data_IF_347426312423
#
_entry.id   IF_347426312423
#
_cell.length_a   1.000
_cell.length_b   1.000
_cell.length_c   1.000
_cell.angle_alpha   90.00
_cell.angle_beta   90.00
_cell.angle_gamma   90.00
#
_symmetry.space_group_name_H-M   'P 1'
#
loop_
_entity.id
_entity.type
_entity.pdbx_description
1 polymer ?
#
# COMPACT_ATOMS: atom_id res chain seq x y z
N UNK A 1 3.87 27.88 -4.12
CA UNK A 1 3.59 26.88 -4.11
C UNK A 1 5.21 26.90 -4.91
N UNK A 2 5.91 26.06 -4.23
CA UNK A 2 7.67 25.78 -5.04
C UNK A 2 7.32 24.41 -5.73
N UNK A 3 7.14 24.76 -7.10
CA UNK A 3 7.21 23.72 -8.13
C UNK A 3 8.72 23.13 -7.60
N UNK A 4 8.81 22.11 -7.20
CA UNK A 4 10.31 21.24 -7.45
C UNK A 4 10.07 20.19 -8.84
N UNK A 5 11.03 20.28 -9.39
CA UNK A 5 11.14 20.12 -10.51
C UNK A 5 12.48 18.54 -10.75
N UNK A 6 11.73 17.43 -10.51
CA UNK A 6 11.91 15.78 -10.93
C UNK A 6 12.45 15.34 -11.16
N UNK A 7 12.31 16.14 -12.60
CA UNK A 7 13.13 15.53 -13.97
C UNK A 7 14.72 15.66 -13.57
N UNK A 8 15.37 16.34 -13.08
CA UNK A 8 17.37 16.51 -12.68
C UNK A 8 17.65 15.53 -11.73
N UNK A 9 16.58 15.06 -10.68
CA UNK A 9 17.26 14.16 -9.55
C UNK A 9 17.29 12.90 -10.35
N UNK A 10 18.68 12.23 -10.27
CA UNK A 10 19.18 11.22 -10.17
C UNK A 10 18.24 10.15 -9.83
N UNK A 11 18.05 8.87 -10.42
CA UNK A 11 17.06 7.97 -10.06
C UNK A 11 17.53 7.19 -8.78
N UNK A 12 16.81 7.02 -7.60
CA UNK A 12 17.06 6.16 -6.15
C UNK A 12 17.59 4.98 -6.44
N UNK A 13 18.27 4.62 -5.94
CA UNK A 13 19.08 2.96 -5.61
C UNK A 13 18.02 2.41 -5.20
N UNK A 14 17.26 2.63 -4.00
CA UNK A 14 15.78 1.93 -3.82
C UNK A 14 14.42 2.96 -4.16
N UNK A 15 13.60 1.88 -4.02
CA UNK A 15 12.37 2.19 -3.67
C UNK A 15 11.56 1.53 -2.76
N UNK A 16 11.18 1.82 -1.87
CA UNK A 16 10.25 1.60 -0.71
C UNK A 16 8.89 1.76 -0.87
N UNK A 17 8.07 0.23 -0.55
CA UNK A 17 6.72 0.20 -1.19
C UNK A 17 6.08 -0.03 0.36
N UNK A 18 4.80 0.78 0.92
CA UNK A 18 4.82 0.22 2.12
C UNK A 18 3.33 0.05 2.78
N UNK A 19 2.45 -0.79 3.49
CA UNK A 19 0.92 -0.63 3.39
C UNK A 19 1.19 0.57 5.01
N UNK A 20 0.02 0.72 5.21
CA UNK A 20 -0.13 1.96 6.41
C UNK A 20 -0.56 1.27 7.57
N UNK A 21 -1.88 0.96 7.59
CA UNK A 21 -2.60 0.51 9.00
C UNK A 21 -1.52 -0.67 9.41
N UNK A 22 -1.12 -0.50 10.70
CA UNK A 22 -0.42 -1.58 11.35
C UNK A 22 1.01 -1.53 10.79
N UNK A 23 1.26 -0.99 9.83
CA UNK A 23 2.72 -0.59 9.34
C UNK A 23 3.26 0.66 9.75
N UNK A 24 3.39 1.17 8.83
CA UNK A 24 3.89 3.16 8.65
C UNK A 24 2.76 3.70 10.36
N UNK A 25 1.32 3.45 9.89
CA UNK A 25 0.54 3.99 10.43
C UNK A 25 0.22 3.12 12.12
N UNK A 26 0.38 3.42 13.37
CA UNK A 26 -0.44 3.05 14.52
C UNK A 26 -1.85 2.02 14.25
N UNK A 27 -2.20 1.05 14.30
CA UNK A 27 -3.74 0.43 14.21
C UNK A 27 -4.37 1.14 15.13
N UNK A 28 -3.99 1.90 16.15
CA UNK A 28 -5.04 2.50 17.32
C UNK A 28 -5.54 3.78 16.33
N UNK A 29 -3.94 4.39 16.73
CA UNK A 29 -4.03 6.00 16.71
C UNK A 29 -4.21 6.25 15.57
N UNK A 30 -3.60 5.61 14.48
CA UNK A 30 -3.14 6.37 13.11
C UNK A 30 -2.30 7.59 13.37
N UNK A 31 -1.61 6.77 14.36
CA UNK A 31 -0.18 7.95 14.27
C UNK A 31 0.84 7.11 13.73
N UNK A 32 2.09 8.26 13.04
CA UNK A 32 3.25 7.51 12.32
C UNK A 32 4.74 7.96 12.96
N UNK A 33 3.85 8.39 14.50
CA UNK A 33 5.23 9.43 15.01
C UNK A 33 6.62 8.93 15.34
N UNK A 34 6.11 7.36 15.60
CA UNK A 34 7.15 5.87 16.01
C UNK A 34 8.27 6.05 14.57
N UNK A 35 7.57 6.14 13.19
CA UNK A 35 8.26 5.87 12.44
C UNK A 35 9.32 7.44 11.56
N UNK A 36 9.10 8.48 12.45
CA UNK A 36 9.89 9.88 12.11
C UNK A 36 11.42 9.60 11.61
N UNK A 37 11.64 8.82 13.04
CA UNK A 37 13.32 8.88 12.49
C UNK A 37 13.67 8.02 11.38
N UNK A 38 13.06 7.24 10.83
CA UNK A 38 13.54 6.42 9.69
C UNK A 38 12.49 7.28 8.33
N UNK A 39 11.58 8.05 8.21
CA UNK A 39 10.61 8.73 7.56
C UNK A 39 11.96 10.12 7.52
N UNK A 40 13.05 10.40 8.30
CA UNK A 40 13.48 11.79 7.96
C UNK A 40 15.12 11.30 6.78
N UNK A 41 15.31 9.69 7.54
CA UNK A 41 16.43 9.23 6.74
C UNK A 41 16.06 9.13 5.48
N UNK A 42 14.93 8.41 5.37
CA UNK A 42 14.51 7.99 3.93
C UNK A 42 14.55 9.65 3.30
N UNK A 43 14.20 10.55 3.52
CA UNK A 43 13.86 11.46 2.91
C UNK A 43 15.51 12.48 2.99
N UNK A 44 16.42 12.33 3.94
CA UNK A 44 17.46 12.63 3.56
C UNK A 44 18.50 12.19 2.34
N UNK A 45 17.95 10.91 2.35
CA UNK A 45 18.42 10.03 1.10
C UNK A 45 17.92 9.81 -0.12
N UNK A 46 17.04 11.21 -0.05
CA UNK A 46 16.03 10.93 -1.28
C UNK A 46 15.64 9.35 -1.96
N UNK A 47 15.27 8.86 -1.20
CA UNK A 47 14.19 7.57 -1.23
C UNK A 47 12.95 7.49 -1.02
N UNK A 48 12.32 7.54 -2.56
CA UNK A 48 11.02 7.53 -2.77
C UNK A 48 10.47 5.95 -1.76
N UNK A 49 8.82 7.03 -0.91
CA UNK A 49 7.75 6.01 -0.47
C UNK A 49 6.60 6.15 -1.00
N UNK A 50 6.45 4.88 -1.66
CA UNK A 50 5.22 4.34 -2.07
C UNK A 50 3.60 3.83 -1.15
N UNK A 51 3.04 5.18 -0.74
CA UNK A 51 1.84 4.39 -0.09
C UNK A 51 1.02 3.69 -0.86
N UNK A 52 0.94 2.00 -0.26
CA UNK A 52 -0.07 1.39 -0.46
C UNK A 52 -1.11 0.88 0.20
N UNK A 53 -2.22 1.08 0.27
CA UNK A 53 -3.23 0.81 1.44
C UNK A 53 -4.66 0.43 0.88
N UNK A 54 -5.93 -0.37 1.81
CA UNK A 54 -6.98 -0.14 1.59
C UNK A 54 -8.16 1.05 1.60
N UNK A 55 -7.13 2.37 1.91
CA UNK A 55 -7.43 3.68 2.17
C UNK A 55 -7.91 3.87 0.95
N UNK A 56 -9.11 4.16 0.77
CA UNK A 56 -9.74 5.68 -0.31
C UNK A 56 -9.16 6.90 -0.26
N UNK A 57 -8.81 7.46 -2.08
CA UNK A 57 -8.30 8.52 -2.02
C UNK A 57 -8.09 9.86 -1.28
N UNK A 58 -10.13 10.12 -0.66
CA UNK A 58 -9.48 10.83 -0.02
C UNK A 58 -9.01 11.21 1.48
N UNK A 59 -9.09 9.55 1.88
CA UNK A 59 -8.13 9.64 3.48
C UNK A 59 -6.73 9.72 2.59
N UNK A 60 -6.24 9.75 1.85
CA UNK A 60 -4.54 10.14 1.18
C UNK A 60 -4.47 11.28 1.33
N UNK A 61 -5.24 12.54 1.16
CA UNK A 61 -4.91 13.94 0.45
C UNK A 61 -4.19 14.34 1.95
N UNK A 62 -5.57 13.97 3.14
CA UNK A 62 -4.59 14.57 4.84
C UNK A 62 -3.38 14.59 5.04
N UNK A 63 -3.40 12.80 4.72
CA UNK A 63 -2.05 11.96 4.91
C UNK A 63 -0.74 12.41 4.42
N UNK A 64 -0.90 12.29 3.44
CA UNK A 64 0.20 13.09 2.19
C UNK A 64 0.56 13.99 3.01
N UNK A 65 -0.32 15.02 3.12
CA UNK A 65 0.10 16.11 3.61
C UNK A 65 0.20 16.14 4.89
N UNK A 66 0.33 15.64 5.77
CA UNK A 66 0.97 15.71 7.10
C UNK A 66 2.50 14.93 7.12
N UNK A 67 2.58 13.63 5.86
CA UNK A 67 3.63 13.02 5.65
C UNK A 67 4.96 13.99 4.60
N UNK A 68 4.42 15.27 3.89
CA UNK A 68 4.80 15.62 3.36
C UNK A 68 5.61 14.79 2.35
N UNK A 69 4.47 13.93 1.64
CA UNK A 69 4.46 13.16 0.75
C UNK A 69 4.02 13.48 -0.77
N UNK A 70 5.04 13.65 -1.78
CA UNK A 70 5.08 13.85 -2.89
C UNK A 70 4.85 13.01 -4.18
N UNK A 71 5.27 11.79 -4.12
CA UNK A 71 5.50 10.41 -4.36
C UNK A 71 4.01 9.65 -4.54
N UNK A 72 4.23 8.66 -5.89
CA UNK A 72 2.77 8.42 -6.30
C UNK A 72 2.39 6.86 -5.35
N UNK A 73 1.11 6.52 -5.26
CA UNK A 73 0.76 6.25 -4.08
C UNK A 73 -0.83 5.57 -4.89
N UNK A 74 -1.14 3.99 -4.22
CA UNK A 74 -1.55 2.95 -4.71
C UNK A 74 -2.91 3.33 -3.21
N UNK A 75 -4.52 3.18 -3.71
CA UNK A 75 -5.19 3.20 -3.09
C UNK A 75 -6.31 1.91 -3.17
N UNK A 76 -7.50 1.84 -2.67
CA UNK A 76 -8.36 0.26 -2.11
C UNK A 76 -7.81 -0.39 -2.96
N UNK A 77 -6.95 -1.00 -2.24
CA UNK A 77 -5.80 -2.11 -2.17
C UNK A 77 -5.85 -2.83 -3.81
N UNK A 78 -5.02 -1.76 -3.86
CA UNK A 78 -4.19 -1.74 -5.62
C UNK A 78 -5.59 -1.80 -6.59
N UNK A 79 -6.26 -1.08 -6.33
CA UNK A 79 -7.59 -0.95 -7.20
C UNK A 79 -7.34 0.66 -8.29
N UNK A 80 -6.47 1.81 -7.94
CA UNK A 80 -5.98 2.55 -8.61
C UNK A 80 -4.79 2.89 -8.00
N UNK A 81 -3.87 4.00 -9.09
CA UNK A 81 -2.74 4.24 -9.13
C UNK A 81 -2.86 5.02 -9.49
N UNK A 82 -2.30 6.64 -8.75
CA UNK A 82 -1.57 7.51 -8.97
C UNK A 82 -0.79 8.31 -8.73
N UNK A 83 -0.18 8.61 -9.95
CA UNK A 83 1.15 8.76 -10.27
C UNK A 83 0.90 10.85 -10.58
N UNK A 84 1.84 11.46 -10.04
CA UNK A 84 2.09 13.26 -10.22
C UNK A 84 2.37 13.14 -11.26
N UNK A 85 1.85 14.41 -11.99
CA UNK A 85 2.10 14.38 -13.52
C UNK A 85 4.04 14.50 -13.96
N UNK A 86 4.56 15.26 -12.56
CA UNK A 86 6.20 15.52 -13.19
C UNK A 86 6.59 14.35 -12.42
N UNK A 87 6.31 13.28 -12.00
CA UNK A 87 6.80 11.89 -11.53
C UNK A 87 7.76 11.17 -12.65
N UNK A 88 7.59 10.97 -13.97
CA UNK A 88 7.87 9.97 -14.90
C UNK A 88 8.05 11.61 -16.37
N UNK A 89 9.33 11.09 -17.12
CA UNK A 89 9.38 12.45 -18.15
C UNK A 89 8.18 11.71 -19.39
N UNK A 90 8.00 10.31 -18.60
CA UNK A 90 6.47 9.93 -19.74
C UNK A 90 5.22 10.13 -19.11
N UNK A 91 4.21 9.80 -19.61
CA UNK A 91 3.09 9.42 -19.57
C UNK A 91 2.72 8.05 -19.24
N UNK A 92 2.25 7.08 -17.86
CA UNK A 92 2.22 5.69 -17.72
C UNK A 92 0.89 5.50 -18.50
N UNK A 93 1.17 4.24 -19.15
CA UNK A 93 0.60 3.41 -20.37
C UNK A 93 -0.80 3.37 -19.45
N UNK A 94 -2.16 2.93 -20.11
CA UNK A 94 -3.32 2.80 -19.84
C UNK A 94 -3.58 3.94 -18.76
N UNK A 95 -2.98 5.19 -18.24
CA UNK A 95 -3.41 6.35 -17.57
C UNK A 95 -4.51 7.43 -18.34
N UNK A 96 -5.15 7.62 -16.99
CA UNK A 96 -5.99 9.44 -17.85
C UNK A 96 -5.53 10.03 -17.08
N UNK A 97 -5.36 11.47 -17.41
CA UNK A 97 -5.12 12.54 -16.41
C UNK A 97 -6.40 12.93 -15.61
N UNK A 98 -6.44 12.57 -14.26
CA UNK A 98 -6.97 13.75 -13.45
C UNK A 98 -6.51 14.27 -12.36
N UNK A 99 -7.27 15.80 -12.96
CA UNK A 99 -6.31 16.56 -12.01
C UNK A 99 -4.56 16.94 -12.12
N UNK A 100 -4.47 16.88 -10.91
CA UNK A 100 -2.88 17.16 -10.75
C UNK A 100 -2.04 15.22 -10.64
N UNK A 101 -2.47 14.00 -11.57
CA UNK A 101 -2.81 13.02 -11.61
C UNK A 101 -2.46 12.21 -12.71
N UNK A 102 -1.56 11.40 -13.29
CA UNK A 102 -2.02 10.29 -14.07
C UNK A 102 -2.37 9.34 -13.12
N UNK A 103 -3.91 8.56 -13.49
CA UNK A 103 -4.61 7.70 -12.58
C UNK A 103 -4.43 6.15 -13.46
N UNK A 104 -4.03 4.95 -13.15
CA UNK A 104 -4.30 4.23 -13.92
C UNK A 104 -5.15 2.92 -12.86
N UNK A 105 -6.45 3.12 -13.49
CA UNK A 105 -7.74 2.40 -12.60
C UNK A 105 -7.91 0.69 -12.87
N UNK A 106 -7.80 0.00 -11.91
CA UNK A 106 -7.96 -1.62 -12.47
C UNK A 106 -9.20 -2.05 -11.27
N UNK A 107 -9.38 -1.78 -10.64
CA UNK A 107 -10.59 -1.98 -10.01
C UNK A 107 -11.92 -1.50 -10.38
N UNK A 108 -12.81 -2.77 -10.03
CA UNK A 108 -14.10 -2.84 -10.38
C UNK A 108 -14.61 -1.65 -9.73
N UNK A 109 -15.99 -1.16 -10.70
CA UNK A 109 -16.33 0.48 -10.56
C UNK A 109 -17.50 -0.10 -8.84
N UNK A 110 -17.41 0.56 -7.75
CA UNK A 110 -17.75 0.63 -6.56
C UNK A 110 -19.54 -0.02 -6.97
N UNK A 111 -20.04 1.21 -7.67
CA UNK A 111 -21.58 0.99 -7.60
C UNK A 111 -22.13 -1.34 -7.98
N UNK A 112 -21.16 -1.63 -8.91
CA UNK A 112 -20.93 -2.74 -9.17
C UNK A 112 -20.83 -3.83 -8.02
N UNK A 113 -20.08 -3.69 -7.50
CA UNK A 113 -19.52 -4.05 -5.94
C UNK A 113 -20.66 -4.54 -4.90
N UNK A 114 -21.14 -2.84 -5.05
CA UNK A 114 -22.39 -2.99 -4.21
C UNK A 114 -23.46 -3.58 -4.58
N UNK A 115 -24.18 -3.63 -5.53
CA UNK A 115 -25.09 -4.95 -5.98
C UNK A 115 -24.24 -6.15 -6.01
N UNK A 116 -23.70 -6.41 -6.36
CA UNK A 116 -23.07 -8.00 -5.90
C UNK A 116 -23.03 -8.46 -4.58
N UNK A 117 -22.52 -7.74 -3.78
CA UNK A 117 -22.85 -7.60 -2.08
C UNK A 117 -24.14 -8.18 -1.51
N UNK A 118 -25.10 -7.38 -2.26
CA UNK A 118 -26.26 -7.45 -2.18
C UNK A 118 -26.66 -8.97 -2.48
N UNK A 119 -26.64 -9.43 -3.62
CA UNK A 119 -26.66 -10.84 -4.46
C UNK A 119 -26.15 -11.66 -3.53
N UNK A 120 -25.16 -11.80 -2.64
CA UNK A 120 -24.85 -12.34 -2.12
C UNK A 120 -25.64 -12.51 -1.17
N UNK A 121 -26.15 -11.57 0.00
CA UNK A 121 -26.87 -10.99 1.08
C UNK A 121 -27.88 -12.31 0.73
N UNK A 122 -28.68 -12.53 -0.41
CA UNK A 122 -30.01 -12.78 -0.73
C UNK A 122 -29.31 -14.55 -0.91
N UNK A 123 -28.35 -14.41 -1.26
CA UNK A 123 -28.15 -16.04 -1.88
C UNK A 123 -27.64 -16.64 -0.37
N UNK A 124 -27.07 -16.06 0.11
CA UNK A 124 -26.64 -17.01 1.68
C UNK A 124 -27.40 -16.65 2.66
N UNK A 125 -28.53 -15.78 3.24
CA UNK A 125 -29.87 -15.72 3.54
C UNK A 125 -29.06 -14.70 5.38
N UNK A 126 -27.77 -14.37 5.09
CA UNK A 126 -27.55 -13.50 6.18
C UNK A 126 -27.01 -11.58 5.52
N UNK A 127 -27.40 -10.57 6.21
CA UNK A 127 -27.65 -10.02 6.24
C UNK A 127 -25.58 -9.41 5.96
N UNK A 128 -24.90 -8.94 4.82
CA UNK A 128 -23.67 -8.49 4.62
C UNK A 128 -23.87 -6.89 4.92
N UNK A 129 -23.12 -6.55 5.99
CA UNK A 129 -23.33 -4.89 5.69
C UNK A 129 -21.97 -4.38 5.49
N UNK A 130 -21.59 -3.73 4.42
CA UNK A 130 -20.69 -2.74 4.02
C UNK A 130 -20.81 -1.78 4.55
N UNK A 131 -19.80 -0.65 3.61
CA UNK A 131 -19.54 0.61 4.33
C UNK A 131 -20.59 0.79 3.66
N UNK A 132 -21.23 0.69 2.04
CA UNK A 132 -22.47 1.45 1.99
C UNK A 132 -23.32 1.73 2.85
N UNK A 133 -23.28 0.72 3.84
CA UNK A 133 -24.87 0.48 4.40
C UNK A 133 -24.44 1.10 5.44
N UNK A 134 -23.39 1.11 6.13
CA UNK A 134 -23.08 1.33 7.68
C UNK A 134 -23.11 3.29 7.49
N UNK A 135 -23.88 3.64 8.74
CA UNK A 135 -23.77 5.25 8.85
C UNK A 135 -22.27 5.37 9.11
N UNK A 136 -22.21 7.11 9.53
CA UNK A 136 -20.57 7.80 9.78
C UNK A 136 -20.55 6.90 11.22
N UNK A 137 -21.40 7.22 12.31
CA UNK A 137 -21.14 6.88 13.63
C UNK A 137 -21.07 5.30 13.77
N UNK A 138 -21.41 4.42 12.93
CA UNK A 138 -21.28 2.96 12.72
C UNK A 138 -20.04 2.54 12.25
N UNK A 139 -19.22 3.72 11.05
CA UNK A 139 -17.79 3.18 10.85
C UNK A 139 -16.92 3.80 12.29
N UNK A 140 -17.10 4.78 12.75
CA UNK A 140 -16.50 5.56 13.87
C UNK A 140 -15.84 4.68 14.68
N UNK A 141 -17.51 3.96 15.49
CA UNK A 141 -17.41 2.84 16.47
C UNK A 141 -16.82 1.70 15.75
N UNK A 142 -16.76 1.23 14.78
CA UNK A 142 -16.09 -0.07 14.17
C UNK A 142 -14.55 -0.12 13.97
N UNK A 143 -14.26 1.35 13.54
CA UNK A 143 -12.55 1.68 12.85
C UNK A 143 -11.84 2.53 14.14
N UNK A 144 -12.95 3.31 14.91
CA UNK A 144 -12.42 3.99 16.11
C UNK A 144 -11.54 5.67 14.88
N UNK A 145 -12.21 5.95 13.98
CA UNK A 145 -11.75 6.88 12.74
C UNK A 145 -12.65 8.01 14.22
N UNK A 146 -11.87 8.97 13.23
CA UNK A 146 -12.46 10.49 13.52
C UNK A 146 -13.65 10.84 12.35
N UNK A 147 -14.57 11.83 12.70
CA UNK A 147 -16.06 11.59 11.84
C UNK A 147 -15.55 12.03 10.32
N UNK A 148 -14.31 13.45 10.38
CA UNK A 148 -14.04 13.49 9.13
C UNK A 148 -13.35 11.99 8.53
N UNK A 149 -12.54 11.34 9.20
CA UNK A 149 -12.10 10.47 7.93
C UNK A 149 -13.08 9.72 8.21
N UNK A 150 -13.88 9.07 9.03
CA UNK A 150 -14.95 8.24 8.80
C UNK A 150 -15.39 8.45 7.54
N UNK A 151 -15.57 9.91 7.02
CA UNK A 151 -16.23 10.43 6.08
C UNK A 151 -15.82 10.27 4.87
N UNK A 152 -14.48 10.36 4.81
CA UNK A 152 -13.72 9.71 3.51
C UNK A 152 -13.29 8.42 3.64
N UNK A 153 -13.32 7.33 4.47
CA UNK A 153 -13.40 6.38 4.27
C UNK A 153 -14.57 5.88 3.70
N UNK A 154 -15.54 6.38 3.53
CA UNK A 154 -16.70 5.73 3.00
C UNK A 154 -17.09 6.28 1.47
N UNK A 155 -15.58 7.45 1.15
CA UNK A 155 -15.97 8.15 -0.38
C UNK A 155 -15.00 6.70 -1.48
N UNK A 156 -15.79 5.61 -1.18
CA UNK A 156 -14.85 4.38 -1.91
C UNK A 156 -15.50 4.46 -3.28
N UNK A 157 -14.24 3.82 -4.38
CA UNK A 157 -14.23 4.10 -5.66
C UNK A 157 -14.36 2.67 -6.19
N UNK A 158 -13.47 1.56 -5.75
CA UNK A 158 -13.25 0.37 -6.25
C UNK A 158 -13.58 -0.94 -5.06
N UNK A 159 -13.77 -0.77 -3.80
CA UNK A 159 -13.69 -1.21 -3.14
C UNK A 159 -14.86 -1.44 -1.95
N UNK A 160 -15.34 -2.40 -1.29
CA UNK A 160 -16.59 -2.87 -0.48
C UNK A 160 -16.00 -2.90 0.48
N UNK A 161 -15.01 -2.82 1.88
CA UNK A 161 -15.10 -3.34 3.06
C UNK A 161 -16.35 -3.84 3.85
N UNK A 162 -16.28 -4.90 4.25
CA UNK A 162 -18.27 -5.42 5.08
C UNK A 162 -17.32 -6.35 6.21
N UNK A 163 -18.55 -6.50 7.22
CA UNK A 163 -18.36 -7.52 7.89
C UNK A 163 -19.11 -8.82 7.57
N UNK A 164 -18.59 -9.30 8.18
CA UNK A 164 -18.86 -11.16 8.58
C UNK A 164 -18.59 -11.43 10.22
N UNK A 165 -19.99 -11.54 10.32
CA UNK A 165 -20.40 -12.37 12.14
C UNK A 165 -21.04 -13.43 11.31
N UNK A 166 -20.23 -14.76 11.61
CA UNK A 166 -20.72 -16.06 11.37
C UNK A 166 -19.60 -17.34 11.77
N UNK A 167 -20.17 -18.53 11.41
CA UNK A 167 -19.56 -19.79 11.85
C UNK A 167 -18.43 -20.10 10.42
N UNK A 168 -17.73 -20.37 10.19
CA UNK A 168 -16.38 -20.65 9.30
C UNK A 168 -17.10 -21.01 8.11
N UNK A 169 -17.94 -22.11 8.06
CA UNK A 169 -18.88 -21.78 6.33
C UNK A 169 -19.87 -21.16 6.19
N UNK A 170 -20.58 -20.42 6.42
CA UNK A 170 -20.72 -19.28 6.55
C UNK A 170 -19.91 -18.22 5.58
N UNK A 171 -18.67 -18.15 6.20
CA UNK A 171 -17.46 -17.30 5.38
C UNK A 171 -16.94 -17.85 4.38
N UNK A 172 -16.64 -19.40 4.23
CA UNK A 172 -16.14 -20.13 3.34
C UNK A 172 -16.94 -19.71 1.80
N UNK A 173 -18.84 -19.86 2.30
CA UNK A 173 -19.45 -19.70 1.39
C UNK A 173 -19.55 -18.76 0.63
N UNK A 174 -19.73 -17.50 1.25
CA UNK A 174 -19.41 -15.59 0.93
C UNK A 174 -18.45 -16.15 0.50
N UNK A 175 -17.33 -16.18 0.91
CA UNK A 175 -16.21 -15.55 -0.08
C UNK A 175 -16.10 -16.84 -1.84
N UNK A 176 -16.60 -18.02 -1.49
CA UNK A 176 -17.19 -18.95 -2.70
C UNK A 176 -17.98 -18.31 -3.72
N UNK A 177 -18.94 -17.50 -3.06
CA UNK A 177 -20.18 -16.59 -4.38
C UNK A 177 -19.26 -15.24 -4.73
N UNK A 178 -18.25 -14.79 -3.99
CA UNK A 178 -17.39 -13.91 -4.48
C UNK A 178 -16.86 -13.80 -5.79
N UNK A 179 -16.23 -15.69 -5.74
CA UNK A 179 -14.65 -15.75 -6.59
C UNK A 179 -16.17 -16.29 -7.63
N UNK A 180 -17.09 -16.94 -7.75
CA UNK A 180 -17.65 -17.59 -8.71
C UNK A 180 -18.84 -16.53 -9.39
N UNK A 181 -18.94 -15.07 -9.00
CA UNK A 181 -19.34 -14.03 -9.71
C UNK A 181 -17.96 -13.41 -10.33
N UNK A 182 -16.43 -13.88 -10.50
CA UNK A 182 -15.89 -12.94 -11.29
C UNK A 182 -15.08 -12.12 -10.21
N UNK A 183 -15.32 -11.89 -8.97
CA UNK A 183 -14.42 -10.85 -7.97
C UNK A 183 -13.33 -11.67 -7.12
N UNK A 184 -12.78 -10.75 -6.51
CA UNK A 184 -11.95 -10.99 -5.13
C UNK A 184 -12.43 -10.32 -3.82
N UNK A 185 -11.54 -11.34 -3.13
CA UNK A 185 -11.80 -10.71 -1.42
C UNK A 185 -10.50 -10.90 -1.23
N UNK A 186 -10.40 -10.12 -0.25
CA UNK A 186 -8.82 -10.12 0.96
C UNK A 186 -9.61 -9.66 2.19
N UNK A 187 -8.54 -10.08 3.15
CA UNK A 187 -8.91 -9.75 4.37
C UNK A 187 -7.65 -8.62 5.16
N UNK A 188 -8.18 -8.10 5.19
CA UNK A 188 -7.11 -6.37 6.31
C UNK A 188 -8.07 -6.28 7.56
N UNK A 189 -6.91 -6.35 8.82
CA UNK A 189 -7.40 -6.39 10.46
C UNK A 189 -9.11 -7.50 10.24
N UNK A 190 -10.08 -6.21 10.75
CA UNK A 190 -11.18 -7.21 11.12
C UNK A 190 -12.56 -6.97 10.06
N UNK A 191 -11.75 -6.58 9.05
CA UNK A 191 -13.08 -6.16 7.97
C UNK A 191 -12.42 -7.80 6.37
N UNK A 192 -13.83 -8.00 5.94
CA UNK A 192 -13.24 -8.40 4.48
C UNK A 192 -13.50 -7.45 3.49
N UNK A 193 -13.03 -7.39 2.31
CA UNK A 193 -13.28 -6.15 1.32
C UNK A 193 -13.52 -7.18 -0.23
N UNK A 194 -14.59 -7.07 -0.18
CA UNK A 194 -14.94 -7.04 -1.86
C UNK A 194 -14.86 -6.18 -3.03
N UNK A 195 -13.76 -6.88 -3.65
CA UNK A 195 -12.38 -5.84 -4.54
C UNK A 195 -13.02 -6.64 -5.79
N UNK A 196 -12.27 -6.01 -7.14
CA UNK A 196 -12.13 -6.87 -8.06
C UNK A 196 -11.16 -7.58 -8.87
N UNK A 197 -10.59 -7.77 -9.61
CA UNK A 197 -9.34 -8.43 -10.19
C UNK A 197 -8.01 -7.64 -9.39
N UNK A 198 -7.80 -6.95 -8.52
CA UNK A 198 -6.93 -5.74 -8.08
C UNK A 198 -6.57 -6.25 -6.86
N UNK A 199 -5.31 -6.36 -6.93
CA UNK A 199 -4.22 -6.42 -5.78
C UNK A 199 -3.28 -5.70 -5.86
N UNK A 200 -2.89 -5.56 -4.11
CA UNK A 200 -1.69 -4.14 -4.00
C UNK A 200 0.33 -4.95 -4.96
N UNK A 201 0.37 -6.15 -4.97
CA UNK A 201 1.17 -6.64 -6.27
C UNK A 201 1.33 -6.35 -7.52
N UNK A 202 -0.21 -6.28 -8.06
CA UNK A 202 -0.38 -5.86 -9.63
C UNK A 202 -0.34 -4.37 -9.85
N UNK A 203 -0.74 -3.70 -8.88
CA UNK A 203 -0.73 -2.64 -8.48
C UNK A 203 0.92 -1.77 -8.88
N UNK A 204 1.33 -2.62 -7.64
CA UNK A 204 3.07 -2.26 -7.76
C UNK A 204 3.86 -2.33 -8.88
N UNK A 205 3.67 -3.66 -9.30
CA UNK A 205 4.40 -3.75 -10.21
C UNK A 205 4.31 -3.12 -11.82
N UNK A 206 3.09 -2.66 -11.83
CA UNK A 206 2.70 -1.30 -13.15
C UNK A 206 3.85 0.03 -13.02
N UNK A 207 3.53 0.32 -11.51
CA UNK A 207 4.72 1.10 -11.10
C UNK A 207 5.99 0.99 -11.25
N UNK A 208 6.00 -0.19 -10.86
CA UNK A 208 7.58 -0.57 -11.18
C UNK A 208 8.21 -0.43 -12.05
N UNK A 209 7.17 -1.38 -12.83
CA UNK A 209 8.12 -0.88 -14.35
C UNK A 209 7.88 0.61 -14.88
N UNK A 210 7.38 1.59 -14.50
CA UNK A 210 7.49 2.63 -14.84
C UNK A 210 8.59 3.52 -14.26
N UNK A 211 9.35 2.74 -12.90
CA UNK A 211 9.90 3.47 -11.86
C UNK A 211 11.49 2.94 -12.97
N UNK A 212 11.36 1.39 -13.66
CA UNK A 212 12.68 0.17 -14.11
C UNK A 212 12.40 1.18 -15.39
N UNK A 213 11.79 1.52 -16.44
CA UNK A 213 11.54 2.92 -17.88
C UNK A 213 12.54 3.98 -17.55
N UNK A 214 11.96 4.33 -16.21
CA UNK A 214 12.55 5.67 -15.82
C UNK A 214 14.33 5.93 -15.82
N UNK A 215 14.67 4.19 -14.96
CA UNK A 215 15.77 4.42 -14.83
C UNK A 215 17.10 4.00 -16.17
N UNK A 216 16.29 3.38 -17.06
CA UNK A 216 17.04 3.06 -18.33
C UNK A 216 17.23 4.07 -18.92
N UNK A 217 16.28 5.02 -18.72
CA UNK A 217 16.30 6.51 -19.92
C UNK A 217 17.37 7.27 -19.37
N UNK A 218 18.35 6.87 -18.01
CA UNK A 218 19.35 7.58 -17.48
C UNK A 218 20.16 7.47 -18.22
N UNK A 219 21.32 7.92 -18.24
CA UNK A 219 23.15 7.68 -18.78
C UNK A 219 24.03 7.87 -18.04
N UNK A 220 24.91 6.80 -17.29
CA UNK A 220 24.44 5.53 -17.32
C UNK A 220 22.76 4.98 -16.85
N UNK A 221 22.66 3.77 -17.34
CA UNK A 221 21.42 3.55 -16.76
C UNK A 221 21.02 2.50 -15.71
N UNK A 222 20.06 3.08 -14.56
CA UNK A 222 20.18 2.78 -13.38
C UNK A 222 19.28 1.72 -12.66
N UNK A 223 19.78 0.59 -12.27
CA UNK A 223 19.18 -0.15 -11.30
C UNK A 223 18.35 0.41 -10.22
N UNK A 224 17.21 -0.15 -9.93
CA UNK A 224 16.43 0.36 -8.72
C UNK A 224 16.55 -0.97 -7.79
N UNK A 225 16.40 -1.49 -6.40
CA UNK A 225 16.48 -2.08 -5.56
C UNK A 225 15.08 -1.71 -4.80
N UNK A 226 14.19 -2.46 -5.01
CA UNK A 226 12.40 -3.02 -4.05
C UNK A 226 12.42 -3.14 -2.30
N UNK A 227 11.98 -2.41 -1.56
CA UNK A 227 11.47 -2.95 -0.83
C UNK A 227 10.34 -2.73 -0.32
N UNK A 228 9.71 -4.22 0.51
CA UNK A 228 7.74 -3.95 0.09
C UNK A 228 7.72 -4.20 2.09
N UNK A 229 6.64 -3.62 2.47
CA UNK A 229 6.72 -3.39 3.92
C UNK A 229 5.61 -3.96 4.01
N UNK A 230 4.93 -4.76 4.37
CA UNK A 230 3.81 -5.01 5.39
C UNK A 230 3.29 -5.62 6.35
N UNK A 231 2.30 -6.03 6.97
CA UNK A 231 1.78 -6.98 8.37
C UNK A 231 0.52 -7.91 8.40
N UNK A 232 -0.14 -7.98 7.23
CA UNK A 232 -1.02 -9.03 7.27
C UNK A 232 -1.58 -9.82 5.41
N UNK A 233 -2.14 -10.42 4.98
CA UNK A 233 -2.30 -11.37 4.36
C UNK A 233 -2.44 -10.66 2.96
N UNK A 234 -3.56 -9.43 2.89
CA UNK A 234 -3.82 -8.13 1.92
C UNK A 234 -2.11 -7.52 0.77
N UNK A 235 -1.49 -7.77 2.00
CA UNK A 235 0.26 -7.73 1.83
C UNK A 235 1.09 -8.69 0.62
N UNK A 236 0.58 -9.85 0.81
CA UNK A 236 1.40 -10.74 0.40
C UNK A 236 1.35 -10.47 -0.99
N UNK A 237 0.68 -10.26 -2.00
CA UNK A 237 1.18 -10.04 -3.76
C UNK A 237 1.91 -8.57 -3.93
N UNK A 238 1.82 -7.84 -2.74
CA UNK A 238 3.02 -6.89 -2.76
C UNK A 238 4.46 -7.17 -1.97
N UNK A 239 4.32 -8.24 -1.38
CA UNK A 239 5.65 -8.52 -0.98
C UNK A 239 5.86 -9.81 -1.85
N UNK A 240 5.32 -10.37 -2.47
CA UNK A 240 5.85 -11.13 -4.05
C UNK A 240 6.27 -10.36 -4.63
N UNK A 241 6.28 -9.09 -4.76
CA UNK A 241 6.49 -7.98 -6.30
C UNK A 241 8.31 -7.57 -6.23
N UNK A 242 8.67 -7.31 -4.72
CA UNK A 242 9.83 -6.71 -4.62
C UNK A 242 10.60 -7.60 -4.19
N UNK A 243 11.98 -6.97 -4.57
CA UNK A 243 13.36 -7.97 -3.90
C UNK A 243 13.44 -7.82 -2.50
N UNK A 244 13.12 -6.85 -1.60
CA UNK A 244 13.32 -7.09 -0.21
C UNK A 244 11.96 -7.24 1.03
N UNK A 245 11.26 -8.34 0.62
CA UNK A 245 10.12 -8.35 1.48
C UNK A 245 10.27 -8.22 3.05
N UNK A 246 9.15 -7.31 3.72
CA UNK A 246 9.46 -7.18 5.33
C UNK A 246 8.43 -7.62 5.90
N UNK A 247 7.91 -7.93 6.86
CA UNK A 247 6.54 -8.39 7.13
C UNK A 247 6.99 -7.71 8.80
N UNK A 248 6.32 -6.90 9.25
CA UNK A 248 6.01 -6.25 10.68
C UNK A 248 5.11 -6.89 11.09
N UNK A 249 5.74 -6.66 13.08
CA UNK A 249 4.78 -7.42 14.24
C UNK A 249 3.32 -6.59 13.65
N UNK A 250 2.40 -7.59 13.70
CA UNK A 250 0.68 -7.33 14.47
C UNK A 250 0.53 -6.28 15.82
N UNK A 251 -0.13 -5.81 16.42
CA UNK A 251 -0.53 -5.01 17.53
C UNK A 251 -0.39 -6.20 18.91
N UNK A 252 -0.57 -7.52 18.94
CA UNK A 252 -0.46 -8.70 19.04
C UNK A 252 1.07 -9.09 19.42
N UNK A 253 1.95 -8.25 18.35
CA UNK A 253 3.20 -8.86 19.02
C UNK A 253 3.26 -10.62 18.04
N UNK A 254 2.49 -10.85 17.13
CA UNK A 254 2.77 -12.07 16.12
C UNK A 254 2.99 -11.60 14.86
N UNK A 255 3.66 -12.23 14.05
CA UNK A 255 3.55 -12.13 12.47
C UNK A 255 2.44 -12.89 11.77
N UNK A 256 1.59 -12.48 10.96
CA UNK A 256 0.80 -12.94 10.19
C UNK A 256 1.02 -14.48 9.43
N UNK A 257 0.78 -15.60 10.59
CA UNK A 257 1.07 -16.99 10.05
C UNK A 257 0.93 -17.75 8.81
N UNK A 258 0.17 -17.38 7.55
CA UNK A 258 -0.23 -17.29 6.46
C UNK A 258 1.18 -16.86 5.02
N UNK A 259 1.95 -15.59 6.01
CA UNK A 259 2.86 -15.14 5.46
C UNK A 259 4.53 -15.58 5.26
N UNK A 260 4.85 -16.61 4.95
CA UNK A 260 6.06 -17.22 4.21
C UNK A 260 6.69 -17.22 3.49
N UNK A 261 7.73 -16.31 3.29
CA UNK A 261 8.22 -16.64 1.88
C UNK A 261 9.64 -16.27 1.95
N UNK A 262 10.88 -16.78 0.89
CA UNK A 262 11.93 -17.07 0.86
C UNK A 262 12.32 -15.07 1.05
N UNK A 263 13.32 -15.26 2.16
CA UNK A 263 14.30 -14.24 2.13
C UNK A 263 13.46 -12.81 2.94
N UNK A 264 12.10 -13.20 3.31
CA UNK A 264 11.14 -12.69 4.38
C UNK A 264 12.04 -12.44 5.33
N UNK A 265 12.33 -10.78 5.58
CA UNK A 265 12.50 -10.04 6.19
C UNK A 265 12.03 -10.20 7.73
N UNK A 266 11.56 -10.33 8.96
CA UNK A 266 11.01 -9.91 10.05
C UNK A 266 11.15 -9.06 10.52
N UNK A 267 10.87 -8.08 10.88
CA UNK A 267 11.16 -6.32 11.89
C UNK A 267 10.52 -6.61 13.21
N UNK A 268 12.04 -6.73 13.38
CA UNK A 268 11.64 -6.80 15.84
C UNK A 268 10.80 -5.24 15.82
N UNK A 269 9.75 -5.41 16.00
CA UNK A 269 8.83 -4.60 16.54
C UNK A 269 7.25 -4.66 15.87
N UNK A 270 6.55 -3.84 16.99
CA UNK A 270 5.04 -3.31 16.17
C UNK A 270 5.25 -2.47 15.43
N UNK A 271 4.05 -2.28 14.16
CA UNK A 271 3.53 -0.88 13.77
C UNK A 271 5.01 -0.43 12.94
N UNK A 272 4.17 1.17 13.07
CA UNK A 272 5.37 1.67 13.14
C UNK A 272 6.78 2.19 13.82
N UNK A 273 6.79 1.35 14.81
CA UNK A 273 8.11 1.47 16.16
C UNK A 273 9.28 0.07 14.84
N UNK A 274 8.36 -0.78 14.49
CA UNK A 274 8.63 -2.30 14.13
C UNK A 274 9.19 -1.57 12.35
N UNK A 275 8.60 -0.60 12.23
CA UNK A 275 8.82 -0.22 10.41
C UNK A 275 9.82 0.67 10.34
N UNK A 276 9.95 1.50 11.73
CA UNK A 276 11.35 2.35 11.78
C UNK A 276 12.30 1.88 11.83
N UNK A 277 12.40 0.38 12.77
CA UNK A 277 13.80 -0.07 13.06
C UNK A 277 14.29 -1.04 11.76
N UNK A 278 13.31 -1.14 11.18
CA UNK A 278 13.90 -2.63 9.94
C UNK A 278 14.26 -1.50 8.48
N UNK A 279 13.38 -0.28 8.67
CA UNK A 279 13.69 0.59 7.71
C UNK A 279 15.38 1.23 8.08
N UNK A 280 15.67 1.68 9.31
CA UNK A 280 17.10 2.23 9.83
C UNK A 280 17.79 1.08 9.54
N UNK A 281 17.69 -0.24 9.65
CA UNK A 281 18.78 -1.12 9.91
C UNK A 281 19.02 -1.57 8.16
N UNK A 282 18.11 -1.54 7.27
CA UNK A 282 18.22 -1.76 6.03
C UNK A 282 18.97 -0.95 5.19
N UNK A 283 18.69 0.95 5.53
CA UNK A 283 19.39 1.87 5.51
C UNK A 283 21.22 1.56 5.91
N UNK A 284 21.37 1.09 7.01
CA UNK A 284 22.65 1.36 7.92
C UNK A 284 23.34 0.27 6.33
N UNK A 285 22.68 -1.19 6.36
CA UNK A 285 23.50 -1.76 5.67
C UNK A 285 24.03 -1.74 4.28
N UNK A 286 23.13 -0.96 3.34
CA UNK A 286 23.39 -0.25 2.29
C UNK A 286 24.25 0.69 2.29
N UNK A 287 24.72 1.61 2.93
CA UNK A 287 25.36 2.76 3.60
C UNK A 287 26.89 1.79 3.02
N UNK A 288 26.96 0.66 4.27
CA UNK A 288 28.12 -0.34 4.23
C UNK A 288 28.91 -0.86 2.95
N UNK A 289 27.77 -1.42 2.15
CA UNK A 289 28.08 -1.86 0.97
C UNK A 289 28.68 -1.28 -0.27
N UNK A 290 27.70 0.12 -0.30
CA UNK A 290 28.76 1.13 -1.20
C UNK A 290 29.90 1.42 -0.62
N UNK A 291 30.04 1.83 0.65
CA UNK A 291 31.68 1.85 1.15
C UNK A 291 32.16 1.42 0.97
N UNK A 292 31.82 -0.16 0.98
CA UNK A 292 33.32 -1.11 0.29
C UNK A 292 33.23 -1.46 -1.04
N UNK A 293 32.30 -1.16 -1.93
CA UNK A 293 32.51 -0.77 -3.18
C UNK A 293 32.87 0.08 -3.71
N UNK A 294 33.04 1.27 -2.79
CA UNK A 294 34.30 2.28 -3.56
C UNK A 294 35.63 1.98 -3.14
N UNK A 295 35.96 1.55 -1.90
CA UNK A 295 36.83 1.13 -1.35
C UNK A 295 37.81 -0.14 -2.16
N UNK A 296 37.10 -0.59 -2.36
CA UNK A 296 37.79 -2.02 -4.23
C UNK A 296 37.83 -1.17 -5.27
N UNK A 297 37.12 -0.40 -5.74
CA UNK A 297 37.84 0.19 -6.88
C UNK A 297 38.85 1.14 -6.79
N UNK A 298 39.05 1.53 -5.69
CA UNK A 298 40.41 2.28 -5.53
C UNK A 298 41.67 1.99 -5.29
N UNK A 299 40.76 0.30 -5.28
CA UNK A 299 42.42 -0.64 -4.85
C UNK A 299 42.25 -0.94 -6.78
N UNK A 300 42.36 -0.81 -7.61
CA UNK A 300 42.13 -1.92 -8.65
C UNK A 300 42.80 -0.62 -9.82
N UNK A 301 42.66 0.81 -9.67
CA UNK A 301 43.57 1.68 -10.24
C UNK A 301 44.70 2.03 -9.51
#
# INVERSE_FOLDING_TARGET
>A
MRTYDISNETMPRYLLLTDLDGCLLDSETYSFDDARPALNALRAEHIPIILVSGKTRAEFDPLRERLDHRYPFIVENGAAVYVPLDTFSFSPERSRRRSSYHVIELGTPYALLRDVLRQIEEAVGTPLRGFGDLSIEEIMATTGLLREDALRAKLREFDEPFLVNGPPKLIEEICRQIVTRGLNWTRGGRFFHLTGNNDKGRAAEILLRCYRRQGQLQDPPEEIETIGIGDSLNDLPLLLTVDHPVLVQRPDGSYDPDINLPNLIRASGRGPAGWNQVVLDLLRHTTQEAAREQTVNIRVT
#
